data_IF_601534974762
#
_entry.id   IF_601534974762
#
_cell.length_a   1.000
_cell.length_b   1.000
_cell.length_c   1.000
_cell.angle_alpha   90.00
_cell.angle_beta   90.00
_cell.angle_gamma   90.00
#
_symmetry.space_group_name_H-M   'P 1'
#
loop_
_entity.id
_entity.type
_entity.pdbx_description
1 polymer ?
#
# COMPACT_ATOMS: atom_id res chain seq x y z
N UNK A 1 88.20 11.47 -95.20
CA UNK A 1 88.56 10.63 -94.14
C UNK A 1 87.99 12.01 -92.46
N UNK A 2 88.59 13.02 -93.10
CA UNK A 2 88.27 13.83 -91.57
C UNK A 2 87.09 15.23 -91.46
N UNK A 3 86.80 14.84 -92.70
CA UNK A 3 85.46 15.93 -93.03
C UNK A 3 83.92 15.44 -92.69
N UNK A 4 83.95 14.35 -93.42
CA UNK A 4 82.72 13.06 -92.70
C UNK A 4 82.73 12.53 -91.17
N UNK A 5 83.73 12.63 -90.73
CA UNK A 5 83.97 12.44 -89.09
C UNK A 5 83.60 13.44 -88.35
N UNK A 6 84.25 14.99 -88.54
CA UNK A 6 83.85 16.07 -88.22
C UNK A 6 82.12 16.22 -88.38
N UNK A 7 81.53 15.88 -89.35
CA UNK A 7 80.34 16.23 -89.34
C UNK A 7 79.46 15.19 -88.20
N UNK A 8 80.03 13.99 -88.74
CA UNK A 8 78.97 12.93 -88.10
C UNK A 8 79.01 13.03 -86.50
N UNK A 9 80.37 14.13 -85.96
CA UNK A 9 80.87 14.28 -84.04
C UNK A 9 79.89 15.82 -83.87
N UNK A 10 79.28 16.15 -84.91
CA UNK A 10 78.57 17.57 -84.75
C UNK A 10 76.90 16.88 -84.98
N UNK A 11 76.54 16.19 -85.69
CA UNK A 11 75.35 15.64 -85.87
C UNK A 11 74.99 14.77 -84.56
N UNK A 12 76.03 13.89 -83.68
CA UNK A 12 76.54 13.71 -82.42
C UNK A 12 76.02 14.84 -80.90
N UNK A 13 76.90 15.91 -81.23
CA UNK A 13 76.48 16.90 -80.33
C UNK A 13 75.39 17.42 -80.17
N UNK A 14 74.63 17.76 -81.50
CA UNK A 14 73.41 18.50 -81.94
C UNK A 14 72.37 17.53 -81.13
N UNK A 15 72.29 15.94 -81.56
CA UNK A 15 71.47 14.89 -81.11
C UNK A 15 71.50 15.30 -78.95
N UNK A 16 72.76 15.19 -78.91
CA UNK A 16 72.72 15.26 -77.59
C UNK A 16 72.58 16.32 -76.79
N UNK A 17 72.70 17.59 -77.48
CA UNK A 17 71.52 18.96 -77.09
C UNK A 17 70.17 18.72 -76.85
N UNK A 18 69.62 18.36 -78.12
CA UNK A 18 68.31 18.04 -78.13
C UNK A 18 67.99 16.73 -76.86
N UNK A 19 68.81 16.13 -76.65
CA UNK A 19 67.92 14.87 -75.63
C UNK A 19 68.57 15.82 -74.30
N UNK A 20 69.36 16.89 -74.13
CA UNK A 20 69.40 17.24 -72.56
C UNK A 20 68.70 18.20 -72.56
N UNK A 21 68.18 19.20 -73.32
CA UNK A 21 66.91 20.18 -73.40
C UNK A 21 65.79 19.49 -73.31
N UNK A 22 64.95 18.14 -73.65
CA UNK A 22 63.67 17.15 -73.62
C UNK A 22 64.38 16.83 -72.17
N UNK A 23 65.26 16.43 -71.58
CA UNK A 23 65.11 15.44 -70.22
C UNK A 23 65.23 16.58 -69.31
N UNK A 24 65.64 18.45 -69.09
CA UNK A 24 65.71 19.19 -68.23
C UNK A 24 64.20 19.63 -68.47
N UNK A 25 63.34 19.98 -69.39
CA UNK A 25 62.05 19.75 -69.71
C UNK A 25 60.89 18.59 -69.05
N UNK A 26 61.26 17.67 -69.18
CA UNK A 26 60.50 16.51 -68.25
C UNK A 26 61.06 16.55 -66.47
N UNK A 27 62.37 16.65 -66.77
CA UNK A 27 62.60 17.20 -64.78
C UNK A 27 62.15 18.22 -64.16
N UNK A 28 61.92 19.41 -64.87
CA UNK A 28 60.76 20.46 -64.75
C UNK A 28 59.48 20.11 -64.81
N UNK A 29 58.93 19.63 -65.38
CA UNK A 29 57.62 19.01 -65.49
C UNK A 29 57.73 17.94 -64.34
N UNK A 30 58.57 17.29 -63.65
CA UNK A 30 58.36 16.38 -62.73
C UNK A 30 58.21 16.77 -61.44
N UNK A 31 59.21 17.87 -61.25
CA UNK A 31 59.21 18.77 -60.10
C UNK A 31 57.82 19.38 -59.95
N UNK A 32 57.49 20.33 -60.77
CA UNK A 32 55.96 20.80 -60.68
C UNK A 32 54.95 20.25 -60.07
N UNK A 33 55.29 18.84 -60.82
CA UNK A 33 54.13 17.54 -60.05
C UNK A 33 53.98 17.30 -58.80
N UNK A 34 55.40 17.02 -58.27
CA UNK A 34 55.77 16.85 -57.29
C UNK A 34 55.57 17.49 -56.37
N UNK A 35 55.92 18.76 -56.83
CA UNK A 35 55.31 19.91 -55.56
C UNK A 35 53.98 19.93 -55.57
N UNK A 36 53.31 20.08 -56.75
CA UNK A 36 51.48 20.00 -56.42
C UNK A 36 50.70 19.07 -55.78
N UNK A 37 51.52 17.45 -55.81
CA UNK A 37 51.40 16.45 -54.95
C UNK A 37 51.64 16.62 -53.54
N UNK A 38 52.74 17.16 -53.11
CA UNK A 38 53.15 17.38 -52.30
C UNK A 38 51.99 18.44 -51.10
N UNK A 39 51.80 19.14 -51.69
CA UNK A 39 50.49 20.13 -51.19
C UNK A 39 49.04 19.57 -51.13
N UNK A 40 48.94 18.91 -52.22
CA UNK A 40 47.95 17.78 -51.88
C UNK A 40 47.74 17.19 -50.72
N UNK A 41 49.03 16.44 -50.65
CA UNK A 41 49.19 15.27 -49.16
C UNK A 41 48.82 16.23 -47.87
N UNK A 42 49.69 17.48 -48.19
CA UNK A 42 49.55 18.61 -46.86
C UNK A 42 47.99 18.86 -46.63
N UNK A 43 47.37 18.89 -47.62
CA UNK A 43 45.90 19.68 -47.15
C UNK A 43 45.04 18.26 -46.70
N UNK A 44 45.56 17.01 -47.79
CA UNK A 44 44.87 15.79 -46.82
C UNK A 44 45.11 15.48 -45.56
N UNK A 45 46.32 15.34 -45.27
CA UNK A 45 47.15 15.41 -43.63
C UNK A 45 46.01 16.00 -42.57
N UNK A 46 45.94 17.31 -43.11
CA UNK A 46 44.91 18.05 -42.19
C UNK A 46 43.53 18.35 -42.36
N UNK A 47 43.03 18.03 -43.55
CA UNK A 47 41.51 17.45 -43.35
C UNK A 47 41.16 16.08 -42.57
N UNK A 48 42.14 14.97 -42.47
CA UNK A 48 42.10 13.83 -42.07
C UNK A 48 42.61 14.19 -40.06
N UNK A 49 43.12 14.86 -40.32
CA UNK A 49 43.47 15.40 -38.58
C UNK A 49 41.94 16.18 -37.92
N UNK A 50 41.48 17.08 -38.86
CA UNK A 50 40.48 17.59 -38.27
C UNK A 50 39.32 16.48 -38.17
N UNK A 51 38.65 15.61 -39.03
CA UNK A 51 37.59 14.35 -38.98
C UNK A 51 37.86 14.13 -38.17
N UNK A 52 39.24 13.20 -37.88
CA UNK A 52 40.08 12.42 -36.73
C UNK A 52 39.40 13.02 -35.04
N UNK A 53 39.21 14.92 -35.07
CA UNK A 53 39.54 15.56 -34.06
C UNK A 53 37.79 15.39 -33.61
N UNK A 54 37.16 15.24 -34.84
CA UNK A 54 35.35 16.02 -34.59
C UNK A 54 35.01 14.58 -34.46
N UNK A 55 35.52 13.30 -34.96
CA UNK A 55 35.14 11.75 -34.46
C UNK A 55 35.14 11.58 -33.42
N UNK A 56 36.76 11.52 -32.70
CA UNK A 56 37.04 11.81 -31.31
C UNK A 56 36.00 12.44 -30.42
N UNK A 57 35.49 13.57 -30.51
CA UNK A 57 34.28 14.15 -29.52
C UNK A 57 33.24 13.84 -30.18
N UNK A 58 32.33 13.70 -30.99
CA UNK A 58 31.78 13.30 -31.15
C UNK A 58 31.47 11.33 -30.73
N UNK A 59 32.13 10.72 -30.49
CA UNK A 59 32.33 9.70 -30.10
C UNK A 59 32.51 9.94 -28.11
N UNK A 60 32.59 10.69 -28.29
CA UNK A 60 32.62 11.39 -26.57
C UNK A 60 31.82 11.24 -25.98
N UNK A 61 30.69 12.12 -26.85
CA UNK A 61 29.52 12.56 -26.47
C UNK A 61 28.05 11.64 -26.38
N UNK A 62 28.96 10.95 -27.35
CA UNK A 62 28.04 9.48 -27.55
C UNK A 62 27.91 8.60 -26.61
N UNK A 63 29.16 8.41 -25.77
CA UNK A 63 29.32 7.41 -24.85
C UNK A 63 29.00 8.34 -23.25
N UNK A 64 29.05 9.81 -23.33
CA UNK A 64 28.35 10.26 -22.14
C UNK A 64 26.93 9.69 -22.48
N UNK A 65 26.35 9.97 -23.57
CA UNK A 65 24.67 10.35 -23.42
C UNK A 65 24.34 8.55 -23.43
N UNK A 66 24.97 7.40 -23.59
CA UNK A 66 24.72 6.17 -23.34
C UNK A 66 24.92 6.33 -21.95
N UNK A 67 26.00 6.48 -21.00
CA UNK A 67 26.07 6.43 -19.55
C UNK A 67 24.84 7.18 -18.94
N UNK A 68 24.23 8.39 -19.32
CA UNK A 68 23.48 8.98 -19.20
C UNK A 68 22.16 8.23 -19.23
N UNK A 69 21.60 7.35 -20.02
CA UNK A 69 20.25 6.45 -20.64
C UNK A 69 20.83 5.66 -19.35
N UNK A 70 21.81 4.94 -19.11
CA UNK A 70 21.61 3.16 -18.63
C UNK A 70 21.68 3.81 -16.62
N UNK A 71 22.14 5.43 -16.91
CA UNK A 71 21.51 5.85 -15.24
C UNK A 71 20.03 6.09 -15.52
N UNK A 72 19.48 6.32 -16.12
CA UNK A 72 17.95 6.82 -16.64
C UNK A 72 17.06 5.49 -16.41
N UNK A 73 17.58 4.51 -16.83
CA UNK A 73 16.99 2.96 -17.50
C UNK A 73 17.06 2.67 -15.54
N UNK A 74 18.01 2.96 -15.26
CA UNK A 74 18.25 2.36 -13.93
C UNK A 74 17.52 2.92 -12.88
N UNK A 75 17.06 3.81 -13.00
CA UNK A 75 16.37 4.98 -11.83
C UNK A 75 14.63 4.18 -12.35
N UNK A 76 14.70 4.23 -13.63
CA UNK A 76 13.03 3.57 -13.53
C UNK A 76 13.02 2.31 -13.45
N UNK A 77 13.57 1.46 -13.10
CA UNK A 77 13.76 0.41 -12.72
C UNK A 77 13.27 -0.08 -11.66
N UNK A 78 14.18 1.16 -10.51
CA UNK A 78 13.75 1.34 -9.35
C UNK A 78 12.60 1.82 -9.12
N UNK A 79 12.09 3.26 -9.56
CA UNK A 79 10.75 3.47 -9.41
C UNK A 79 9.59 2.69 -9.41
N UNK A 80 9.61 1.71 -10.48
CA UNK A 80 8.75 0.43 -10.90
C UNK A 80 8.54 -0.05 -10.07
N UNK A 81 10.00 -0.69 -9.33
CA UNK A 81 9.92 -1.69 -8.29
C UNK A 81 9.14 -0.70 -7.06
N UNK A 82 9.26 -0.07 -6.57
CA UNK A 82 8.91 0.79 -5.56
C UNK A 82 7.58 1.16 -5.60
N UNK A 83 7.02 1.28 -6.97
CA UNK A 83 5.66 1.56 -6.60
C UNK A 83 4.90 0.25 -6.63
N UNK A 84 5.07 -0.72 -7.40
CA UNK A 84 4.68 -1.84 -7.07
C UNK A 84 4.40 -2.58 -5.40
N UNK A 85 5.98 -1.84 -4.85
CA UNK A 85 5.47 -1.91 -3.20
C UNK A 85 4.77 -1.45 -2.50
N UNK A 86 4.68 -0.24 -3.08
CA UNK A 86 3.39 0.93 -2.68
C UNK A 86 2.10 0.56 -3.07
N UNK A 87 1.94 -0.27 -4.39
CA UNK A 87 0.34 -0.34 -4.37
C UNK A 87 0.41 -2.09 -3.63
N UNK A 88 0.84 -3.24 -3.05
CA UNK A 88 1.16 -4.18 -2.54
C UNK A 88 0.73 -3.05 -0.88
N UNK A 89 0.92 -2.40 -0.88
CA UNK A 89 1.01 -2.08 0.60
C UNK A 89 -0.32 -1.41 0.63
N UNK A 90 -0.86 -0.47 0.06
CA UNK A 90 -2.30 -0.44 -0.19
C UNK A 90 -3.39 -1.14 -0.55
N UNK A 91 -3.04 -2.56 -1.16
CA UNK A 91 -3.68 -3.02 -0.79
C UNK A 91 -4.18 -4.15 0.32
N UNK A 92 -2.87 -4.43 1.05
CA UNK A 92 -2.92 -4.83 2.21
C UNK A 92 -3.85 -4.08 3.52
N UNK A 93 -3.34 -2.83 3.45
CA UNK A 93 -4.05 -1.78 4.05
C UNK A 93 -5.61 -1.70 3.98
N UNK A 94 -5.88 -1.42 2.53
CA UNK A 94 -7.60 -1.87 2.41
C UNK A 94 -8.09 -2.74 3.13
N UNK A 95 -7.64 -4.06 2.94
CA UNK A 95 -7.76 -5.23 3.59
C UNK A 95 -8.24 -5.12 4.55
N UNK A 96 -6.93 -4.48 5.91
CA UNK A 96 -7.22 -4.66 7.36
C UNK A 96 -7.93 -3.46 7.56
N UNK A 97 -8.60 -2.23 6.32
CA UNK A 97 -9.35 -1.57 7.22
C UNK A 97 -10.50 -1.94 6.84
N UNK A 98 -10.94 -2.66 5.67
CA UNK A 98 -12.35 -3.45 5.57
C UNK A 98 -13.08 -4.68 6.96
N UNK A 99 -11.32 -5.16 7.12
CA UNK A 99 -11.15 -5.65 8.73
C UNK A 99 -11.85 -5.12 9.34
N UNK A 100 -11.07 -3.96 9.94
CA UNK A 100 -11.86 -3.55 11.25
C UNK A 100 -13.04 -2.54 10.96
N UNK A 101 -13.56 -2.42 9.71
CA UNK A 101 -15.11 -1.82 9.63
C UNK A 101 -15.82 -2.73 9.89
N UNK A 102 -15.76 -4.18 9.63
CA UNK A 102 -16.74 -4.95 9.98
C UNK A 102 -16.63 -5.41 11.41
N UNK A 103 -15.34 -5.72 11.95
CA UNK A 103 -15.10 -5.19 13.60
C UNK A 103 -16.10 -4.52 14.63
N UNK A 104 -15.74 -3.16 13.61
CA UNK A 104 -16.62 -2.13 14.07
C UNK A 104 -18.06 -2.18 14.52
N UNK A 105 -19.08 -2.32 13.02
CA UNK A 105 -20.16 -2.99 12.77
C UNK A 105 -20.94 -3.90 13.93
N UNK A 106 -19.86 -5.01 13.90
CA UNK A 106 -20.40 -6.14 14.66
C UNK A 106 -20.57 -6.06 16.23
N UNK A 107 -19.32 -5.13 16.91
CA UNK A 107 -19.11 -4.21 17.86
C UNK A 107 -21.07 -3.68 17.99
N UNK A 108 -21.23 -2.66 17.37
CA UNK A 108 -21.93 -1.66 17.58
C UNK A 108 -23.12 -2.20 17.67
N UNK A 109 -23.60 -3.72 16.74
CA UNK A 109 -24.62 -4.37 17.06
C UNK A 109 -24.86 -5.18 18.61
N UNK A 110 -23.79 -5.82 18.89
CA UNK A 110 -23.58 -6.28 20.04
C UNK A 110 -23.85 -5.35 21.31
N UNK A 111 -23.26 -4.51 21.12
CA UNK A 111 -23.49 -3.27 22.11
C UNK A 111 -24.68 -2.78 22.02
N UNK A 112 -25.62 -2.50 21.23
CA UNK A 112 -27.09 -2.17 21.16
C UNK A 112 -28.05 -3.62 21.46
N UNK A 113 -26.98 -4.63 21.17
CA UNK A 113 -28.18 -6.07 21.47
C UNK A 113 -28.13 -6.12 23.18
N UNK A 114 -27.03 -5.74 23.84
CA UNK A 114 -26.55 -5.58 25.02
C UNK A 114 -27.46 -4.75 25.77
N UNK A 115 -27.25 -3.51 25.46
CA UNK A 115 -27.95 -2.18 25.82
C UNK A 115 -29.93 -2.69 25.60
N UNK A 116 -30.29 -2.77 24.89
CA UNK A 116 -31.67 -3.54 24.68
C UNK A 116 -31.57 -4.80 25.73
N UNK A 117 -31.09 -5.31 26.37
CA UNK A 117 -31.10 -6.77 26.78
C UNK A 117 -31.08 -6.09 28.54
N UNK A 118 -29.91 -5.33 28.87
CA UNK A 118 -30.79 -4.57 29.83
C UNK A 118 -31.83 -3.61 30.23
N UNK A 119 -31.87 -2.74 29.30
CA UNK A 119 -33.67 -2.37 29.61
C UNK A 119 -34.72 -2.84 29.63
N UNK A 120 -34.40 -3.70 28.98
CA UNK A 120 -35.66 -4.95 29.26
C UNK A 120 -35.74 -5.68 30.39
N UNK A 121 -34.60 -6.17 31.25
CA UNK A 121 -34.28 -6.61 32.31
C UNK A 121 -34.59 -5.71 33.48
N UNK A 122 -34.53 -4.34 33.18
CA UNK A 122 -34.81 -2.93 33.95
C UNK A 122 -36.18 -2.55 33.79
N UNK A 123 -36.67 -2.68 32.48
CA UNK A 123 -38.71 -2.55 32.58
C UNK A 123 -39.20 -3.90 32.69
N UNK A 124 -38.56 -5.26 33.53
CA UNK A 124 -39.31 -6.05 33.68
C UNK A 124 -39.65 -6.08 35.37
N UNK A 125 -38.36 -5.75 35.74
CA UNK A 125 -37.96 -6.02 37.04
C UNK A 125 -37.78 -4.43 37.78
N UNK A 126 -38.95 -3.95 38.22
CA UNK A 126 -38.87 -2.65 38.91
C UNK A 126 -37.94 -2.25 40.08
N UNK A 127 -37.74 -3.29 40.67
CA UNK A 127 -36.82 -3.34 42.27
C UNK A 127 -34.94 -2.98 41.68
N UNK A 128 -35.17 -3.46 40.57
CA UNK A 128 -33.30 -3.12 39.96
C UNK A 128 -33.28 -2.21 40.30
N UNK A 129 -34.21 -1.05 39.63
CA UNK A 129 -34.05 0.55 39.51
C UNK A 129 -34.08 0.89 41.59
N UNK A 130 -34.55 0.52 42.24
CA UNK A 130 -34.41 0.87 43.81
C UNK A 130 -33.20 0.26 44.27
N UNK A 131 -32.26 -0.93 43.80
CA UNK A 131 -31.58 -2.31 44.20
C UNK A 131 -30.35 -1.84 43.46
N UNK A 132 -30.21 -1.28 42.61
CA UNK A 132 -29.31 -1.63 41.63
C UNK A 132 -27.42 -0.67 41.99
N UNK A 133 -28.02 -0.26 42.44
CA UNK A 133 -27.03 0.63 43.74
C UNK A 133 -26.19 -0.61 44.57
N UNK A 134 -26.67 -1.65 45.00
CA UNK A 134 -26.34 -2.37 45.65
C UNK A 134 -25.23 -3.74 44.82
N UNK A 135 -25.59 -3.44 43.97
CA UNK A 135 -24.88 -4.71 43.16
C UNK A 135 -23.34 -4.54 43.00
N UNK A 136 -23.07 -5.57 42.97
CA UNK A 136 -21.25 -5.65 43.04
C UNK A 136 -21.07 -5.16 44.01
N UNK A 137 -21.68 -5.36 45.52
CA UNK A 137 -21.25 -4.60 46.71
C UNK A 137 -21.15 -5.67 47.97
N UNK A 138 -19.45 -6.01 48.10
CA UNK A 138 -19.15 -6.54 49.07
C UNK A 138 -19.94 -6.73 50.03
N UNK A 139 -20.31 -7.89 50.64
CA UNK A 139 -21.35 -8.11 51.68
C UNK A 139 -22.72 -7.72 51.30
N UNK A 140 -23.23 -7.70 50.58
CA UNK A 140 -24.85 -7.53 50.27
C UNK A 140 -25.39 -9.14 49.57
N UNK A 141 -26.49 -8.49 49.22
CA UNK A 141 -27.23 -9.99 48.89
C UNK A 141 -26.36 -9.83 47.56
N UNK A 142 -25.99 -8.70 47.00
CA UNK A 142 -25.32 -9.02 45.12
C UNK A 142 -23.86 -9.00 45.25
N UNK A 143 -23.57 -9.27 46.35
CA UNK A 143 -21.86 -9.51 46.35
C UNK A 143 -21.48 -10.90 45.30
N UNK A 144 -20.99 -10.48 43.97
CA UNK A 144 -20.83 -11.28 43.34
C UNK A 144 -19.88 -12.45 43.50
N UNK A 145 -19.29 -12.03 43.87
CA UNK A 145 -17.59 -12.19 44.42
C UNK A 145 -17.90 -13.64 45.38
N UNK A 146 -18.89 -13.34 46.40
CA UNK A 146 -19.21 -14.33 47.09
C UNK A 146 -19.98 -15.59 46.85
N UNK A 147 -21.14 -14.77 46.12
CA UNK A 147 -21.87 -15.90 45.39
C UNK A 147 -22.13 -15.68 43.95
N UNK A 148 -21.90 -17.57 43.80
CA UNK A 148 -21.80 -17.87 42.33
C UNK A 148 -23.35 -17.19 41.65
N UNK A 149 -23.39 -16.34 40.58
CA UNK A 149 -24.23 -16.39 39.87
C UNK A 149 -25.07 -17.24 38.62
N UNK A 150 -24.28 -18.44 38.32
CA UNK A 150 -24.72 -19.90 37.92
C UNK A 150 -25.48 -20.59 38.93
N UNK A 151 -24.66 -20.90 39.94
CA UNK A 151 -25.27 -21.20 40.76
C UNK A 151 -27.07 -20.68 41.35
N UNK A 152 -26.87 -19.53 41.67
CA UNK A 152 -28.48 -18.47 42.00
C UNK A 152 -29.27 -19.05 41.02
N UNK A 153 -29.02 -18.91 39.79
CA UNK A 153 -29.72 -19.06 39.13
C UNK A 153 -30.38 -20.02 38.96
N UNK A 154 -29.66 -21.02 38.82
CA UNK A 154 -29.96 -23.05 39.01
C UNK A 154 -31.34 -22.95 39.78
N UNK A 155 -30.35 -22.11 40.92
CA UNK A 155 -31.71 -22.29 42.16
C UNK A 155 -32.95 -21.29 42.42
N UNK A 156 -33.11 -20.21 41.45
CA UNK A 156 -33.89 -19.35 40.76
C UNK A 156 -34.79 -20.25 39.96
N UNK A 157 -34.28 -21.04 39.01
CA UNK A 157 -35.26 -22.04 38.26
C UNK A 157 -36.14 -23.36 39.23
N UNK A 158 -35.10 -23.74 40.03
CA UNK A 158 -35.15 -24.75 41.11
C UNK A 158 -36.67 -24.37 41.79
N UNK A 159 -36.72 -23.31 42.38
CA UNK A 159 -37.49 -22.49 42.92
C UNK A 159 -38.95 -22.21 42.08
N UNK A 160 -38.56 -21.46 40.83
CA UNK A 160 -40.02 -20.95 39.99
C UNK A 160 -40.86 -22.57 39.96
N UNK A 161 -40.33 -23.34 39.70
CA UNK A 161 -40.76 -24.82 38.96
C UNK A 161 -41.50 -25.10 40.20
N UNK A 162 -41.16 -25.14 41.45
CA UNK A 162 -41.79 -25.90 42.70
C UNK A 162 -43.21 -24.50 42.75
N UNK A 163 -42.62 -23.27 43.17
CA UNK A 163 -43.91 -22.47 43.06
C UNK A 163 -45.20 -23.08 42.08
N UNK A 164 -44.57 -22.72 40.80
CA UNK A 164 -45.21 -23.17 39.60
C UNK A 164 -46.39 -24.45 40.14
N UNK A 165 -45.63 -25.63 40.92
CA UNK A 165 -46.19 -26.66 40.80
C UNK A 165 -47.33 -26.79 41.96
N UNK A 166 -46.52 -26.00 43.12
CA UNK A 166 -47.26 -25.46 44.32
C UNK A 166 -48.46 -24.85 44.04
N UNK A 167 -48.57 -24.03 43.08
CA UNK A 167 -49.54 -23.16 42.70
C UNK A 167 -50.79 -23.83 41.69
N UNK A 168 -50.27 -24.95 41.17
CA UNK A 168 -51.48 -26.04 40.80
C UNK A 168 -51.86 -26.93 41.95
N UNK A 169 -51.36 -26.97 42.85
CA UNK A 169 -51.86 -27.49 43.85
C UNK A 169 -52.48 -26.91 44.98
N UNK A 170 -52.32 -25.53 45.11
CA UNK A 170 -53.83 -24.59 45.68
C UNK A 170 -54.90 -25.00 45.57
N UNK A 171 -56.34 -25.07 45.94
CA UNK A 171 -57.34 -25.19 45.29
C UNK A 171 -57.50 -23.88 45.21
N UNK A 172 -57.70 -22.70 44.69
CA UNK A 172 -57.66 -21.36 44.28
C UNK A 172 -59.43 -21.22 45.12
N UNK A 173 -60.57 -22.09 44.62
CA UNK A 173 -61.45 -22.17 45.38
C UNK A 173 -62.12 -21.66 47.00
N UNK A 174 -61.12 -22.20 47.30
CA UNK A 174 -60.70 -22.18 49.26
C UNK A 174 -60.37 -20.72 49.15
N UNK A 175 -59.12 -20.45 49.03
CA UNK A 175 -58.41 -19.10 49.29
C UNK A 175 -59.45 -17.92 48.57
N UNK A 176 -60.47 -18.24 47.80
CA UNK A 176 -61.43 -17.18 47.51
C UNK A 176 -62.95 -17.40 48.69
N UNK A 177 -63.55 -18.60 48.95
CA UNK A 177 -64.08 -18.32 49.92
C UNK A 177 -63.01 -18.20 51.59
N UNK A 178 -61.83 -18.35 51.75
CA UNK A 178 -61.91 -17.62 52.69
C UNK A 178 -61.49 -15.91 52.77
N UNK A 179 -61.02 -15.36 51.52
CA UNK A 179 -60.94 -14.47 51.81
C UNK A 179 -62.59 -13.66 51.72
N UNK A 180 -63.91 -14.43 51.16
CA UNK A 180 -65.21 -14.05 51.51
C UNK A 180 -65.57 -13.91 53.17
N UNK A 181 -65.11 -15.38 54.00
CA UNK A 181 -64.91 -15.00 55.18
C UNK A 181 -64.17 -14.08 55.78
N UNK A 182 -63.10 -14.02 55.59
CA UNK A 182 -62.40 -13.12 56.22
C UNK A 182 -63.59 -11.23 55.87
N UNK A 183 -64.00 -10.69 55.01
CA UNK A 183 -64.95 -9.71 54.19
C UNK A 183 -65.79 -9.53 55.27
N UNK A 184 -66.72 -10.91 54.85
CA UNK A 184 -67.64 -11.10 55.85
C UNK A 184 -67.58 -10.72 57.48
N UNK A 185 -66.42 -11.35 58.06
CA UNK A 185 -66.11 -11.05 59.33
C UNK A 185 -65.35 -9.59 59.48
N UNK A 186 -64.85 -9.02 58.39
CA UNK A 186 -64.25 -7.58 58.98
C UNK A 186 -65.86 -6.46 58.75
N UNK A 187 -66.72 -7.20 57.98
CA UNK A 187 -67.90 -6.07 57.63
C UNK A 187 -68.63 -6.38 58.92
N UNK A 188 -68.62 -7.45 59.67
CA UNK A 188 -69.25 -7.66 61.04
C UNK A 188 -68.20 -6.75 62.10
N UNK A 189 -67.30 -6.87 62.11
CA UNK A 189 -66.29 -6.29 62.90
C UNK A 189 -66.53 -4.27 63.02
N UNK A 190 -66.46 -4.07 61.53
CA UNK A 190 -67.30 -3.08 61.40
C UNK A 190 -68.38 -2.43 61.93
N UNK A 191 -69.62 -3.23 61.49
CA UNK A 191 -70.88 -3.27 62.03
C UNK A 191 -70.78 -2.90 64.12
N UNK A 192 -70.32 -4.00 64.34
CA UNK A 192 -69.91 -4.41 65.74
C UNK A 192 -69.37 -3.16 66.41
N UNK A 193 -68.18 -2.36 65.69
CA UNK A 193 -68.19 -0.61 66.19
C UNK A 193 -68.73 0.39 65.75
N UNK A 194 -69.59 0.49 65.21
CA UNK A 194 -70.21 1.14 64.67
C UNK A 194 -71.07 1.08 65.79
N UNK A 195 -71.87 0.18 66.39
CA UNK A 195 -73.07 -0.53 67.31
C UNK A 195 -72.79 -0.29 69.07
N UNK A 196 -71.14 0.09 69.12
CA UNK A 196 -70.64 -0.09 69.70
C UNK A 196 -70.14 1.39 70.79
N UNK A 197 -69.85 2.31 69.72
CA UNK A 197 -69.98 4.12 70.03
C UNK A 197 -71.11 4.87 69.58
#
# INVERSE_FOLDING_TARGET
>A
GHENERERLIMEKDAVIQELASLESQLASSETQINTLTDVLDEQKSKVSSIKQEYDQAESELNQSRAKMKECDSQISRIVKDQHKLQQKLSDANVERKKMENEVKRMEMEQKDCSLKVDKLVEKHGWIAAEKQLFGKSGTDYDFSSRDTNEARKELEHLQAEQAGLEKRVNKKVMAMFEKAEDEFNDLISKKNIIEN
#
